data_IF_757485821364
#
_entry.id   IF_757485821364
#
_cell.length_a   1.000
_cell.length_b   1.000
_cell.length_c   1.000
_cell.angle_alpha   90.00
_cell.angle_beta   90.00
_cell.angle_gamma   90.00
#
_symmetry.space_group_name_H-M   'P 1'
#
loop_
_entity.id
_entity.type
_entity.pdbx_description
1 polymer ?
#
# COMPACT_ATOMS: atom_id res chain seq x y z
N UNK A 1 -12.28 3.77 -1.67
CA UNK A 1 -12.08 3.47 -2.93
C UNK A 1 -10.68 2.55 -2.99
N UNK A 2 -10.92 1.52 -3.81
CA UNK A 2 -9.73 0.20 -3.83
C UNK A 2 -8.81 0.95 -4.90
N UNK A 3 -7.76 0.78 -4.45
CA UNK A 3 -6.31 1.34 -4.74
C UNK A 3 -5.44 0.27 -5.08
N UNK A 4 -4.85 -0.03 -6.00
CA UNK A 4 -3.45 -1.09 -6.01
C UNK A 4 -2.19 -0.07 -5.93
N UNK A 5 -1.48 -0.88 -4.57
CA UNK A 5 -0.36 -0.35 -4.11
C UNK A 5 0.56 -1.62 -3.74
N UNK A 6 1.84 -0.70 -4.42
CA UNK A 6 3.25 -1.26 -4.61
C UNK A 6 4.17 -0.77 -3.46
N UNK A 7 4.36 -1.59 -2.62
CA UNK A 7 5.65 -0.88 -1.44
C UNK A 7 6.96 -1.65 -1.76
N UNK A 8 7.83 -0.58 -2.55
CA UNK A 8 9.11 -1.08 -2.65
C UNK A 8 9.89 -0.59 -1.55
N UNK A 9 10.52 -1.93 -1.14
CA UNK A 9 11.85 -2.14 -0.49
C UNK A 9 13.22 -1.55 -0.90
N UNK A 10 14.28 -1.50 0.30
CA UNK A 10 15.66 -1.15 -0.43
C UNK A 10 16.61 -2.46 -1.05
N UNK A 11 15.70 -3.68 -0.88
CA UNK A 11 16.31 -4.91 -1.84
C UNK A 11 16.04 -4.87 -2.59
N UNK A 12 15.28 -3.75 -3.09
CA UNK A 12 14.32 -4.18 -4.46
C UNK A 12 13.12 -4.59 -4.95
N UNK A 13 12.89 -6.08 -3.31
CA UNK A 13 11.38 -6.43 -3.40
C UNK A 13 10.34 -5.27 -3.06
N UNK A 14 9.29 -5.86 -4.10
CA UNK A 14 8.01 -5.09 -3.94
C UNK A 14 6.74 -5.98 -3.24
N UNK A 15 6.26 -6.13 -2.36
CA UNK A 15 4.88 -6.59 -1.95
C UNK A 15 3.75 -5.65 -3.02
N UNK A 16 2.38 -6.48 -2.96
CA UNK A 16 1.27 -5.58 -3.58
C UNK A 16 0.41 -6.06 -2.67
N UNK A 17 -0.63 -5.00 -2.75
CA UNK A 17 -1.38 -4.68 -2.13
C UNK A 17 -2.71 -4.41 -2.78
N UNK A 18 -3.84 -4.56 -2.31
CA UNK A 18 -5.32 -4.01 -2.67
C UNK A 18 -6.20 -3.30 -1.53
N UNK A 19 -6.46 -2.22 -1.72
CA UNK A 19 -6.91 -1.25 -0.60
C UNK A 19 -6.99 0.33 -0.43
N UNK A 20 -6.71 0.82 1.08
CA UNK A 20 -6.23 1.75 1.09
C UNK A 20 -5.03 1.85 2.03
N UNK A 21 -4.45 3.47 1.43
CA UNK A 21 -2.93 3.20 2.10
C UNK A 21 -2.83 4.68 3.16
N UNK A 22 -2.78 4.66 4.32
CA UNK A 22 -2.83 5.67 5.37
C UNK A 22 -1.43 5.65 6.07
N UNK A 23 -1.17 6.89 5.74
CA UNK A 23 0.68 7.58 6.32
C UNK A 23 0.64 8.24 7.81
N UNK A 24 1.38 7.46 8.29
CA UNK A 24 1.60 7.72 9.67
C UNK A 24 2.92 7.98 9.72
N UNK A 25 3.13 8.73 11.58
CA UNK A 25 4.77 9.32 11.30
C UNK A 25 5.69 7.74 11.31
N UNK A 26 5.35 6.96 11.65
CA UNK A 26 6.37 6.10 12.04
C UNK A 26 5.94 4.61 10.79
N UNK A 27 5.06 4.42 10.62
CA UNK A 27 4.56 3.35 9.44
C UNK A 27 3.54 3.70 8.74
N UNK A 28 3.17 2.91 7.59
CA UNK A 28 2.66 2.78 6.18
C UNK A 28 1.47 1.84 7.12
N UNK A 29 0.16 2.25 7.09
CA UNK A 29 -1.17 1.48 7.05
C UNK A 29 -1.62 0.89 5.73
N UNK A 30 -1.86 -0.22 5.32
CA UNK A 30 -2.56 -0.24 4.05
C UNK A 30 -4.10 -1.31 4.65
N UNK A 31 -4.92 -0.89 4.75
CA UNK A 31 -6.17 -1.14 4.84
C UNK A 31 -6.84 -2.17 3.46
N UNK A 32 -7.19 -4.14 4.09
CA UNK A 32 -7.73 -4.45 2.91
C UNK A 32 -8.93 -5.33 3.61
N UNK A 33 -9.90 -5.27 2.67
CA UNK A 33 -11.39 -5.41 2.85
C UNK A 33 -10.91 -5.70 5.03
N UNK A 34 -11.24 -6.41 5.25
CA UNK A 34 -11.52 -6.52 6.94
C UNK A 34 -10.37 -6.73 7.56
N UNK A 35 -8.88 -6.50 7.22
CA UNK A 35 -7.64 -6.75 7.74
C UNK A 35 -6.87 -5.54 7.54
N UNK A 36 -5.55 -4.99 7.89
CA UNK A 36 -4.51 -4.06 7.81
C UNK A 36 -3.25 -4.85 7.81
N UNK A 37 -2.29 -3.91 6.94
CA UNK A 37 -1.06 -4.13 7.22
C UNK A 37 -0.49 -2.86 7.76
N UNK A 38 0.70 -3.21 8.46
CA UNK A 38 1.64 -2.42 9.55
C UNK A 38 3.09 -2.40 8.65
N UNK A 39 3.15 -1.54 8.07
CA UNK A 39 4.63 -1.58 7.40
C UNK A 39 5.90 -0.61 7.69
N UNK A 40 7.01 -0.59 7.93
CA UNK A 40 7.52 0.40 8.95
C UNK A 40 8.80 1.42 7.76
N UNK A 41 7.91 2.85 7.84
CA UNK A 41 8.70 3.78 7.32
C UNK A 41 10.39 3.87 6.61
N UNK A 42 10.80 2.94 7.90
CA UNK A 42 11.90 2.88 8.10
C UNK A 42 12.90 2.29 7.20
N UNK A 43 12.47 1.19 6.73
CA UNK A 43 12.21 -0.08 5.91
C UNK A 43 11.83 -0.02 4.29
N UNK A 44 11.01 1.50 4.08
CA UNK A 44 10.27 0.97 2.92
C UNK A 44 10.46 2.72 2.04
N UNK A 45 10.88 1.61 0.75
CA UNK A 45 12.27 2.64 -0.46
C UNK A 45 11.04 3.68 -0.87
N UNK A 46 9.85 3.46 -1.28
CA UNK A 46 8.94 4.14 -2.18
C UNK A 46 7.81 2.97 -2.03
N UNK A 47 6.67 4.03 -1.69
CA UNK A 47 5.42 3.45 -2.00
C UNK A 47 4.29 4.04 -3.25
N UNK A 48 3.76 3.39 -4.03
CA UNK A 48 3.18 3.90 -5.52
C UNK A 48 1.92 3.04 -5.08
N UNK A 49 0.75 4.24 -5.37
CA UNK A 49 -0.92 3.72 -5.12
C UNK A 49 -1.40 4.25 -6.47
N UNK A 50 -1.95 3.31 -6.89
CA UNK A 50 -3.04 3.67 -8.30
C UNK A 50 -4.29 3.32 -7.70
N UNK A 51 -4.91 4.24 -8.31
CA UNK A 51 -6.69 4.29 -8.24
C UNK A 51 -7.00 2.92 -9.37
N UNK A 52 -7.90 1.86 -8.74
CA UNK A 52 -8.72 1.02 -9.60
C UNK A 52 -10.39 1.74 -9.91
N UNK A 53 -9.85 2.01 -11.22
CA UNK A 53 -10.93 2.23 -11.93
C UNK A 53 -11.81 1.29 -11.77
N UNK A 54 -12.78 1.28 -10.77
CA UNK A 54 -13.69 0.47 -11.68
C UNK A 54 -14.92 1.12 -12.58
N UNK A 55 -14.40 1.04 -13.45
CA UNK A 55 -15.51 0.94 -14.52
C UNK A 55 -16.13 -0.12 -14.82
N UNK A 56 -17.52 -0.03 -14.12
CA UNK A 56 -18.79 -1.05 -13.87
C UNK A 56 -18.90 -1.14 -15.60
N UNK A 57 -18.77 -2.97 -15.61
CA UNK A 57 -19.24 -3.23 -17.03
C UNK A 57 -20.81 -3.36 -17.26
#
# INVERSE_FOLDING_TARGET
>A
MDQLIFVEYPDSSVDEFQGEVVYERDFILIYEGDGHHRINHAHTRAVHAYPINTEES
#
